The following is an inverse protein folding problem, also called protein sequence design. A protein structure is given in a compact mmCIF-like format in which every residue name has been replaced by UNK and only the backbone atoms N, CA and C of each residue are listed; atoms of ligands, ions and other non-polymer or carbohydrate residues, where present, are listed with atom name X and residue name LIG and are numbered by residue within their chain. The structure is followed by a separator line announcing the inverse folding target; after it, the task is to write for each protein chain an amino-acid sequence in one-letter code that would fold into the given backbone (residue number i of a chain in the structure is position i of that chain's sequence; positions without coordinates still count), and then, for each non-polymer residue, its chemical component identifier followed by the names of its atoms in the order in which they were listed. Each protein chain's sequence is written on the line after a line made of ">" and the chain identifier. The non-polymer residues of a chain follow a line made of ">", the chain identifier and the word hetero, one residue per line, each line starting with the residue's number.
data_IF_449703135152
#
_entry.id   IF_449703135152
#
_cell.length_a   1.000
_cell.length_b   1.000
_cell.length_c   1.000
_cell.angle_alpha   90.00
_cell.angle_beta   90.00
_cell.angle_gamma   90.00
#
_symmetry.space_group_name_H-M   'P 1'
#
loop_
_entity.id
_entity.type
_entity.pdbx_description
1 polymer ?
#
# COMPACT_ATOMS: atom_id res chain seq x y z
N UNK A 1 -14.22 11.97 -44.59
CA UNK A 1 -13.22 11.98 -43.18
C UNK A 1 -13.67 11.24 -41.66
N UNK A 2 -13.06 10.33 -41.14
CA UNK A 2 -13.62 10.03 -40.28
C UNK A 2 -13.16 10.79 -38.76
N UNK A 3 -14.60 10.90 -38.26
CA UNK A 3 -14.77 11.80 -37.08
C UNK A 3 -14.09 11.48 -36.15
N UNK A 4 -13.49 12.40 -35.34
CA UNK A 4 -12.61 12.35 -34.09
C UNK A 4 -12.96 12.62 -33.47
N UNK A 5 -13.05 11.09 -32.54
CA UNK A 5 -13.95 10.95 -31.11
C UNK A 5 -12.92 11.24 -30.22
N UNK A 6 -13.65 12.65 -29.63
CA UNK A 6 -11.83 12.86 -28.49
C UNK A 6 -12.36 11.63 -27.09
N UNK A 7 -13.21 11.15 -26.81
CA UNK A 7 -13.67 10.47 -25.62
C UNK A 7 -12.87 9.03 -26.11
N UNK A 8 -12.80 8.62 -27.52
CA UNK A 8 -12.82 7.12 -27.67
C UNK A 8 -10.62 7.19 -27.44
N UNK A 9 -9.93 8.71 -27.65
CA UNK A 9 -8.45 9.25 -27.84
C UNK A 9 -8.51 9.31 -26.51
N UNK A 10 -9.06 9.75 -25.62
CA UNK A 10 -9.15 10.16 -24.05
C UNK A 10 -8.53 8.95 -23.38
N UNK A 11 -9.65 7.19 -23.88
CA UNK A 11 -9.83 6.12 -22.86
C UNK A 11 -8.64 5.41 -23.76
N UNK A 12 -8.16 5.53 -24.98
CA UNK A 12 -6.51 5.05 -25.45
C UNK A 12 -5.29 5.96 -24.68
N UNK A 13 -5.50 7.04 -24.05
CA UNK A 13 -4.39 7.59 -23.88
C UNK A 13 -4.62 7.21 -22.30
N UNK A 14 -6.02 7.14 -21.41
CA UNK A 14 -5.33 6.78 -19.78
C UNK A 14 -5.22 5.21 -19.79
N UNK A 15 -5.70 4.04 -20.49
CA UNK A 15 -5.06 2.98 -20.71
C UNK A 15 -3.29 2.53 -21.13
N UNK A 16 -3.33 3.42 -22.06
CA UNK A 16 -1.20 3.42 -22.43
C UNK A 16 -1.44 4.05 -21.00
N UNK A 17 -1.82 5.23 -20.96
CA UNK A 17 -0.80 5.59 -19.24
C UNK A 17 -1.16 4.70 -18.20
N UNK A 18 -1.67 3.94 -18.05
CA UNK A 18 -2.16 2.50 -16.99
C UNK A 18 -1.21 1.51 -17.44
N UNK A 19 -0.80 1.05 -18.59
CA UNK A 19 -0.35 0.51 -19.31
C UNK A 19 1.77 0.82 -18.51
N UNK A 20 2.03 2.15 -19.12
CA UNK A 20 3.01 2.57 -19.05
C UNK A 20 3.25 2.83 -17.15
N UNK A 21 2.75 2.95 -16.38
CA UNK A 21 2.64 2.78 -15.26
C UNK A 21 3.45 1.75 -14.42
N UNK A 22 4.66 1.29 -14.66
CA UNK A 22 5.32 0.29 -14.19
C UNK A 22 4.84 0.40 -12.66
N UNK A 23 4.25 -0.65 -11.72
CA UNK A 23 4.42 -0.37 -10.44
C UNK A 23 5.41 -1.25 -9.94
N UNK A 24 6.32 -0.08 -8.93
CA UNK A 24 7.50 -0.55 -8.54
C UNK A 24 7.01 -1.39 -7.24
N UNK A 25 6.83 -2.41 -7.25
CA UNK A 25 6.66 -3.77 -5.84
C UNK A 25 7.93 -3.67 -4.60
N UNK A 26 7.82 -2.28 -3.95
CA UNK A 26 8.59 -2.86 -2.86
C UNK A 26 7.97 -3.39 -1.89
N UNK A 27 8.64 -4.06 -1.53
CA UNK A 27 8.35 -5.13 -0.23
C UNK A 27 8.47 -4.31 1.05
N UNK A 28 7.58 -4.05 1.93
CA UNK A 28 7.54 -3.40 2.83
C UNK A 28 8.47 -3.96 4.03
N UNK A 29 9.36 -2.93 4.52
CA UNK A 29 9.85 -3.33 6.08
C UNK A 29 8.94 -4.44 6.65
N UNK A 30 8.04 -3.75 7.22
CA UNK A 30 7.15 -4.86 7.88
C UNK A 30 6.16 -5.51 7.83
N UNK A 31 6.71 -6.56 5.74
CA UNK A 31 6.38 -7.54 5.33
C UNK A 31 7.27 -9.16 6.66
N UNK A 32 8.31 -8.39 6.86
CA UNK A 32 9.42 -9.13 7.64
C UNK A 32 8.08 -10.06 8.97
N UNK A 33 7.73 -8.76 9.75
CA UNK A 33 7.44 -8.88 10.70
C UNK A 33 5.47 -9.14 10.93
N UNK A 34 5.01 -10.05 9.62
CA UNK A 34 3.70 -9.84 9.01
C UNK A 34 2.99 -10.59 10.20
N UNK A 35 3.87 -12.00 10.55
CA UNK A 35 2.87 -12.39 11.60
C UNK A 35 2.49 -11.97 12.88
N UNK A 36 3.75 -11.57 13.42
CA UNK A 36 3.71 -10.80 14.64
C UNK A 36 2.38 -9.82 14.69
N UNK A 37 2.61 -9.19 13.37
CA UNK A 37 1.66 -7.97 13.44
C UNK A 37 0.30 -7.95 13.40
N UNK A 38 0.22 -8.98 12.69
CA UNK A 38 -1.46 -9.54 12.25
C UNK A 38 -2.13 -10.29 13.22
N UNK A 39 -1.03 -11.08 14.40
CA UNK A 39 -1.47 -11.75 15.35
C UNK A 39 -2.17 -10.73 16.59
N UNK A 40 -1.14 -9.25 17.00
CA UNK A 40 -0.93 -8.32 17.76
C UNK A 40 -2.38 -7.43 17.31
N UNK A 41 -3.01 -7.28 16.02
CA UNK A 41 -4.09 -6.73 15.24
C UNK A 41 -4.92 -7.59 15.75
N UNK A 42 -4.97 -8.73 15.33
CA UNK A 42 -6.49 -9.61 15.66
C UNK A 42 -6.68 -9.87 16.94
N UNK A 43 -5.74 -9.81 18.13
CA UNK A 43 -5.87 -9.54 19.42
C UNK A 43 -7.01 -7.81 19.83
N UNK A 44 -6.68 -6.85 18.70
CA UNK A 44 -7.47 -5.93 19.03
C UNK A 44 -6.49 -4.61 19.22
N UNK A 45 -4.95 -5.02 19.22
CA UNK A 45 -4.10 -3.76 18.90
C UNK A 45 -4.34 -2.91 18.01
N UNK A 46 -4.15 -1.79 18.12
CA UNK A 46 -4.30 -0.32 17.12
C UNK A 46 -3.30 0.13 16.56
N UNK A 47 -3.32 0.81 15.11
CA UNK A 47 -1.95 0.80 14.94
C UNK A 47 -0.78 1.68 15.48
N UNK A 48 -1.38 2.60 16.64
CA UNK A 48 -0.48 3.04 17.48
C UNK A 48 0.15 1.89 18.34
N UNK A 49 -0.08 0.96 18.75
CA UNK A 49 0.30 -0.07 19.57
C UNK A 49 1.44 -0.76 18.95
N UNK A 50 0.67 -1.08 17.52
CA UNK A 50 1.68 -1.91 16.50
C UNK A 50 2.99 -1.16 16.04
N UNK A 51 3.20 0.38 16.12
CA UNK A 51 4.09 1.49 15.55
C UNK A 51 4.94 0.84 17.40
N UNK A 52 4.46 1.50 18.23
CA UNK A 52 5.30 1.09 19.73
C UNK A 52 5.67 -0.26 19.94
N UNK A 53 5.21 -1.48 19.43
CA UNK A 53 5.73 -2.89 18.97
C UNK A 53 7.45 -2.34 18.25
N UNK A 54 6.96 -2.22 16.82
CA UNK A 54 7.60 -2.24 16.08
C UNK A 54 9.30 -1.14 16.58
N UNK A 55 8.95 -0.22 17.21
CA UNK A 55 10.05 0.66 18.01
C UNK A 55 10.89 0.15 19.39
N UNK A 56 10.40 -1.13 19.51
CA UNK A 56 10.84 -1.80 20.57
C UNK A 56 11.39 -2.52 19.88
N UNK A 57 11.65 -3.12 18.36
CA UNK A 57 12.02 -4.16 17.59
C UNK A 57 13.48 -3.18 16.38
N UNK A 58 13.44 -1.72 17.41
CA UNK A 58 14.09 -1.17 16.62
C UNK A 58 14.04 -1.09 15.12
N UNK A 59 12.78 -0.79 14.82
CA UNK A 59 12.14 -0.28 13.51
C UNK A 59 11.55 1.03 13.77
N UNK A 60 12.22 2.06 12.97
CA UNK A 60 11.36 3.32 13.28
C UNK A 60 10.42 3.36 11.78
N UNK A 61 9.29 3.40 12.19
CA UNK A 61 8.13 3.85 11.18
C UNK A 61 7.29 4.56 11.44
N UNK A 62 6.81 5.59 10.11
CA UNK A 62 5.37 6.28 10.60
C UNK A 62 4.11 5.52 10.98
N UNK A 63 3.45 6.54 11.60
CA UNK A 63 1.90 5.88 11.67
C UNK A 63 1.07 5.67 10.63
N UNK A 64 1.89 6.30 9.36
CA UNK A 64 0.94 6.32 8.55
C UNK A 64 1.26 5.12 7.47
N UNK A 65 2.44 4.15 7.72
CA UNK A 65 2.99 3.20 6.78
C UNK A 65 2.47 2.11 7.47
N UNK A 66 2.28 1.89 9.11
CA UNK A 66 1.47 0.89 9.66
C UNK A 66 -0.10 1.00 9.27
N UNK A 67 -0.75 1.96 9.04
CA UNK A 67 -1.83 2.07 8.29
C UNK A 67 -2.31 1.65 7.04
N UNK A 68 -1.31 2.02 6.64
CA UNK A 68 -1.84 1.86 4.96
C UNK A 68 -0.81 -0.11 4.81
N UNK A 69 -0.23 -0.13 5.99
CA UNK A 69 -0.27 -1.91 5.60
C UNK A 69 -1.20 -2.55 6.27
N UNK A 70 -1.73 -1.82 7.05
CA UNK A 70 -2.94 -2.43 7.53
C UNK A 70 -4.18 -2.60 6.42
N UNK A 71 -4.27 -1.73 6.15
CA UNK A 71 -5.39 -1.23 5.01
C UNK A 71 -4.91 -2.50 4.05
N UNK A 72 -4.11 -3.04 3.58
CA UNK A 72 -3.41 -4.67 2.91
C UNK A 72 -3.47 -5.71 3.46
N UNK A 73 -3.22 -5.66 4.58
CA UNK A 73 -2.78 -6.79 4.79
C UNK A 73 -3.46 -7.28 6.46
N UNK A 74 -4.45 -6.20 7.03
CA UNK A 74 -5.44 -6.29 7.93
C UNK A 74 -7.15 -7.31 7.66
#
# INVERSE_FOLDING_TARGET
>A
MTEFSVSQELAALQEETRLIRKPRYRKSRLDRYTGELRQLHQAGASAAELQRCLRAKRIRVVLSTVTRWLARHG
#
